data_IF_852066117320
#
_entry.id   IF_852066117320
#
_cell.length_a   1.000
_cell.length_b   1.000
_cell.length_c   1.000
_cell.angle_alpha   90.00
_cell.angle_beta   90.00
_cell.angle_gamma   90.00
#
_symmetry.space_group_name_H-M   'P 1'
#
loop_
_entity.id
_entity.type
_entity.pdbx_description
1 polymer ?
#
# COMPACT_ATOMS: atom_id res chain seq x y z
N UNK A 1 4.34 19.86 14.23
CA UNK A 1 4.12 18.22 13.70
C UNK A 1 4.53 17.90 12.46
N UNK A 2 5.16 17.24 12.56
CA UNK A 2 5.94 16.78 11.04
C UNK A 2 4.38 15.74 10.76
N UNK A 3 4.24 16.64 9.65
CA UNK A 3 3.30 15.45 8.57
C UNK A 3 3.53 14.33 8.20
N UNK A 4 3.05 13.26 8.25
CA UNK A 4 3.59 12.00 8.25
C UNK A 4 3.24 11.80 6.02
N UNK A 5 4.04 12.72 5.63
CA UNK A 5 4.48 13.05 4.21
C UNK A 5 3.77 11.68 3.88
N UNK A 6 4.40 10.53 4.39
CA UNK A 6 3.87 9.19 3.49
C UNK A 6 2.40 8.72 4.06
N UNK A 7 1.92 9.23 4.74
CA UNK A 7 -0.06 8.68 5.15
C UNK A 7 -0.35 9.68 4.62
N UNK A 8 -0.02 11.15 4.33
CA UNK A 8 -0.73 11.71 3.16
C UNK A 8 -0.59 11.26 1.93
N UNK A 9 0.29 10.91 1.52
CA UNK A 9 0.28 10.15 0.08
C UNK A 9 -0.46 8.87 -0.17
N UNK A 10 -0.51 8.03 0.96
CA UNK A 10 -1.05 6.99 1.05
C UNK A 10 -2.36 7.26 0.73
N UNK A 11 -3.08 8.67 1.78
CA UNK A 11 -4.72 8.94 1.61
C UNK A 11 -4.64 8.95 0.42
N UNK A 12 -4.10 9.84 -0.61
CA UNK A 12 -4.69 10.41 -2.10
C UNK A 12 -4.44 9.20 -2.77
N UNK A 13 -3.49 7.99 -2.64
CA UNK A 13 -3.64 7.50 -3.62
C UNK A 13 -5.29 6.18 -3.38
N UNK A 14 -5.38 6.28 -2.03
CA UNK A 14 -6.80 5.48 -2.20
C UNK A 14 -7.97 6.40 -2.11
N UNK A 15 -7.86 7.54 -2.15
CA UNK A 15 -8.98 8.43 -2.35
C UNK A 15 -9.07 8.20 -3.74
N UNK A 16 -7.84 8.93 -4.78
CA UNK A 16 -8.26 8.63 -6.15
C UNK A 16 -8.68 7.50 -6.84
N UNK A 17 -8.03 6.17 -6.38
CA UNK A 17 -8.58 5.21 -6.65
C UNK A 17 -10.53 4.35 -6.31
N UNK A 18 -10.82 5.37 -5.26
CA UNK A 18 -11.71 4.97 -4.84
C UNK A 18 -12.83 5.76 -5.90
N UNK A 19 -12.45 7.03 -5.98
CA UNK A 19 -13.00 7.94 -7.08
C UNK A 19 -13.29 7.46 -8.56
N UNK A 20 -11.98 6.87 -9.04
CA UNK A 20 -11.71 6.46 -10.24
C UNK A 20 -13.11 5.28 -10.35
N UNK A 21 -13.06 4.66 -9.51
CA UNK A 21 -14.38 3.53 -9.40
C UNK A 21 -15.61 3.77 -9.25
N UNK A 22 -15.59 4.97 -8.79
CA UNK A 22 -17.35 5.65 -8.28
C UNK A 22 -17.77 6.30 -9.98
N UNK A 23 -16.44 6.54 -10.92
CA UNK A 23 -16.70 7.31 -12.16
C UNK A 23 -16.82 6.29 -13.27
N UNK A 24 -16.66 4.69 -12.50
CA UNK A 24 -16.96 3.69 -13.53
C UNK A 24 -15.51 3.07 -14.22
N UNK A 25 -14.70 3.73 -14.16
CA UNK A 25 -13.30 3.07 -14.41
C UNK A 25 -13.12 1.55 -13.68
N UNK A 26 -12.37 0.26 -14.69
CA UNK A 26 -12.14 -0.66 -14.00
C UNK A 26 -11.06 -0.74 -13.25
N UNK A 27 -10.92 0.06 -12.26
CA UNK A 27 -9.50 -0.22 -11.73
C UNK A 27 -9.82 -1.36 -10.69
N UNK A 28 -8.63 -1.85 -10.21
CA UNK A 28 -8.51 -2.96 -9.47
C UNK A 28 -8.68 -2.75 -8.26
N UNK A 29 -9.21 -3.24 -7.36
CA UNK A 29 -10.14 -2.70 -6.34
C UNK A 29 -9.09 -2.57 -5.20
N UNK A 30 -8.79 -2.31 -4.13
CA UNK A 30 -7.92 -2.28 -2.63
C UNK A 30 -7.77 -3.48 -2.17
N UNK A 31 -9.00 -4.57 -2.26
CA UNK A 31 -8.42 -5.60 -1.90
C UNK A 31 -7.39 -6.72 -3.28
N UNK A 32 -7.66 -6.42 -4.26
CA UNK A 32 -6.96 -7.37 -5.46
C UNK A 32 -5.21 -6.49 -4.97
N UNK A 33 -5.05 -5.33 -4.85
CA UNK A 33 -3.66 -4.52 -4.56
C UNK A 33 -3.52 -5.09 -3.35
N UNK A 34 -3.95 -4.99 -2.10
CA UNK A 34 -3.72 -5.46 -0.81
C UNK A 34 -3.18 -7.21 -1.23
N UNK A 35 -4.14 -7.63 -1.78
CA UNK A 35 -3.94 -9.34 -1.85
C UNK A 35 -2.65 -9.72 -2.97
N UNK A 36 -1.93 -8.49 -3.97
CA UNK A 36 -1.27 -9.24 -4.97
C UNK A 36 0.05 -8.50 -3.83
N UNK A 37 0.15 -7.22 -2.94
CA UNK A 37 1.16 -6.87 -2.47
C UNK A 37 1.38 -6.97 -1.25
N UNK A 38 0.33 -8.13 -0.61
CA UNK A 38 1.11 -8.81 1.09
C UNK A 38 2.29 -9.56 1.10
N UNK A 39 2.75 -10.06 -0.13
CA UNK A 39 3.91 -10.94 -0.08
C UNK A 39 4.69 -10.15 -0.07
N UNK A 40 5.24 -9.22 -0.46
CA UNK A 40 6.24 -8.20 -0.83
C UNK A 40 6.59 -8.03 0.58
N UNK A 41 5.77 -7.39 1.60
CA UNK A 41 5.48 -6.83 2.80
C UNK A 41 6.13 -8.02 4.03
N UNK A 42 5.91 -9.28 3.77
CA UNK A 42 6.46 -10.59 4.19
C UNK A 42 8.09 -10.87 3.93
N UNK A 43 8.56 -10.87 2.63
CA UNK A 43 9.74 -10.73 1.80
C UNK A 43 10.22 -9.59 2.73
N UNK A 44 9.77 -8.32 2.44
CA UNK A 44 10.76 -7.62 3.37
C UNK A 44 11.23 -7.78 5.00
N UNK A 45 9.90 -8.16 5.59
CA UNK A 45 9.93 -8.69 6.85
C UNK A 45 11.13 -9.76 7.28
N UNK A 46 10.87 -10.70 6.04
CA UNK A 46 11.77 -11.90 6.62
C UNK A 46 13.34 -11.59 5.95
N UNK A 47 13.74 -10.41 5.10
CA UNK A 47 15.12 -10.39 4.72
C UNK A 47 15.44 -9.12 5.84
N UNK A 48 14.37 -8.06 6.32
CA UNK A 48 14.86 -7.73 7.67
C UNK A 48 15.42 -8.72 9.02
N UNK A 49 14.62 -9.92 9.34
CA UNK A 49 15.04 -10.35 10.51
C UNK A 49 16.61 -11.47 9.91
N UNK A 50 16.72 -11.46 8.99
CA UNK A 50 17.80 -12.30 8.33
C UNK A 50 18.90 -11.11 8.60
N UNK A 51 19.16 -10.03 8.14
CA UNK A 51 19.96 -8.65 8.41
C UNK A 51 19.84 -8.20 9.71
N UNK A 52 19.02 -8.74 10.17
CA UNK A 52 19.07 -8.26 12.03
C UNK A 52 20.01 -9.18 12.49
N UNK A 53 20.67 -9.70 12.21
CA UNK A 53 21.91 -10.20 13.23
C UNK A 53 22.52 -9.41 14.02
N UNK A 54 21.80 -9.61 15.64
CA UNK A 54 22.62 -9.62 16.52
C UNK A 54 23.40 -10.59 16.90
#
# INVERSE_FOLDING_TARGET
MKGNIIAALVLIIVGTLFLLRNLGFNVPGLGNLISTWWPAILIVVGLGLLFNRK
#
